data_IF_240963347010
#
_entry.id   IF_240963347010
#
_cell.length_a   1.000
_cell.length_b   1.000
_cell.length_c   1.000
_cell.angle_alpha   90.00
_cell.angle_beta   90.00
_cell.angle_gamma   90.00
#
_symmetry.space_group_name_H-M   'P 1'
#
loop_
_entity.id
_entity.type
_entity.pdbx_description
1 polymer ?
#
# COMPACT_ATOMS: atom_id res chain seq x y z
N UNK A 1 -0.80 13.09 6.71
CA UNK A 1 -1.03 13.16 5.20
C UNK A 1 -0.66 11.57 4.87
N UNK A 2 -1.56 10.99 4.47
CA UNK A 2 -1.54 9.81 4.32
C UNK A 2 -1.28 9.82 2.50
N UNK A 3 0.06 9.88 1.90
CA UNK A 3 0.29 9.63 0.68
C UNK A 3 -0.45 8.50 0.27
N UNK A 4 -1.63 8.49 -1.11
CA UNK A 4 -1.53 6.94 -1.67
C UNK A 4 -0.51 6.51 -2.77
N UNK A 5 0.58 6.20 -1.78
CA UNK A 5 1.12 5.21 -2.50
C UNK A 5 0.12 3.86 -2.74
N UNK A 6 -0.54 3.92 -3.64
CA UNK A 6 -1.11 2.70 -3.84
C UNK A 6 -1.23 2.71 -5.85
N UNK A 7 0.52 2.97 -6.21
CA UNK A 7 -0.11 2.98 -7.56
C UNK A 7 0.69 1.82 -8.00
N UNK A 8 -0.09 0.98 -8.78
CA UNK A 8 0.39 -0.42 -9.67
C UNK A 8 0.86 -0.11 -10.96
N UNK A 9 2.14 -0.11 -10.95
CA UNK A 9 3.23 0.23 -12.05
C UNK A 9 3.32 0.02 -13.54
N UNK A 10 1.99 -1.40 -13.37
CA UNK A 10 1.64 -1.94 -14.41
C UNK A 10 0.16 -2.08 -14.47
N UNK A 11 -0.66 -2.55 -15.87
CA UNK A 11 -1.49 -3.24 -15.50
C UNK A 11 -2.34 -4.06 -15.03
N UNK A 12 -1.15 -5.56 -14.59
CA UNK A 12 -1.35 -6.37 -13.56
C UNK A 12 -1.80 -6.36 -12.02
N UNK A 13 -2.70 -6.96 -12.11
CA UNK A 13 -3.42 -6.75 -10.40
C UNK A 13 -3.70 -8.21 -9.85
N UNK A 14 -3.85 -8.90 -8.89
CA UNK A 14 -3.87 -9.73 -7.95
C UNK A 14 -4.62 -10.68 -8.76
N UNK A 15 -4.23 -11.94 -9.28
CA UNK A 15 -5.23 -12.80 -9.29
C UNK A 15 -4.63 -14.48 -8.75
N UNK A 16 -5.49 -14.96 -8.41
CA UNK A 16 -5.18 -16.16 -7.64
C UNK A 16 -4.26 -16.03 -6.50
N UNK A 17 -2.90 -16.20 -6.59
CA UNK A 17 -1.89 -16.50 -5.84
C UNK A 17 -0.74 -15.92 -6.40
N UNK A 18 -0.82 -14.99 -7.74
CA UNK A 18 0.03 -13.80 -8.27
C UNK A 18 -0.71 -13.23 -9.04
N UNK A 19 0.01 -12.51 -10.27
CA UNK A 19 -0.21 -10.83 -10.89
C UNK A 19 -0.39 -11.31 -12.55
N UNK A 20 -1.87 -11.02 -13.28
CA UNK A 20 -1.64 -10.86 -13.92
C UNK A 20 -2.45 -9.83 -15.09
N UNK A 21 -2.49 -9.32 -16.27
CA UNK A 21 -3.34 -8.30 -16.52
C UNK A 21 -4.72 -8.27 -16.07
N UNK A 22 -4.88 -7.46 -15.42
CA UNK A 22 -6.33 -6.71 -15.28
C UNK A 22 -7.20 -6.65 -16.31
N UNK A 23 -8.86 -7.02 -16.27
CA UNK A 23 -9.45 -7.19 -17.36
C UNK A 23 -9.88 -5.40 -17.51
N UNK A 24 -9.84 -4.92 -18.26
CA UNK A 24 -10.07 -3.50 -18.96
C UNK A 24 -11.75 -3.28 -19.05
N UNK A 25 -11.99 -4.47 -19.70
CA UNK A 25 -13.62 -4.11 -19.88
C UNK A 25 -14.65 -4.03 -18.66
N UNK A 26 -13.81 -5.35 -17.49
CA UNK A 26 -14.50 -4.64 -15.76
C UNK A 26 -14.49 -3.17 -15.21
N UNK A 27 -13.32 -2.68 -15.66
CA UNK A 27 -13.19 -1.50 -15.16
C UNK A 27 -12.40 -0.70 -16.26
N UNK A 28 -12.70 0.49 -16.98
CA UNK A 28 -11.80 1.20 -18.32
C UNK A 28 -10.84 2.30 -17.71
N UNK A 29 -11.13 3.06 -16.87
CA UNK A 29 -10.26 3.61 -16.14
C UNK A 29 -9.56 3.03 -14.94
N UNK A 30 -9.20 1.66 -14.88
CA UNK A 30 -8.20 1.21 -13.97
C UNK A 30 -6.82 1.73 -14.07
N UNK A 31 -6.19 2.14 -14.95
CA UNK A 31 -4.93 2.28 -14.90
C UNK A 31 -4.26 4.03 -15.44
N UNK A 32 -6.09 4.68 -14.85
CA UNK A 32 -5.53 6.13 -14.49
C UNK A 32 -5.35 6.60 -13.75
N UNK A 33 -4.41 7.43 -13.71
CA UNK A 33 -4.45 8.41 -12.42
C UNK A 33 -5.78 8.61 -11.13
N UNK A 34 -5.34 7.96 -10.11
CA UNK A 34 -3.90 8.07 -8.76
C UNK A 34 -3.71 6.21 -8.80
N UNK A 35 -4.24 5.65 -9.92
CA UNK A 35 -3.96 3.93 -9.04
C UNK A 35 -3.12 3.65 -10.62
N UNK A 36 -3.33 3.74 -11.24
CA UNK A 36 -2.27 3.38 -12.41
C UNK A 36 -1.33 4.58 -13.26
N UNK A 37 -1.20 3.99 -14.45
CA UNK A 37 -0.09 4.30 -15.38
C UNK A 37 -0.01 5.99 -16.09
N UNK A 38 -1.62 6.12 -16.42
CA UNK A 38 -2.67 7.08 -17.75
C UNK A 38 -2.49 8.36 -16.76
N UNK A 39 -2.33 9.34 -17.34
CA UNK A 39 -2.27 10.51 -17.05
C UNK A 39 -1.91 11.37 -15.39
N UNK A 40 -0.44 10.38 -15.71
CA UNK A 40 0.10 11.27 -14.41
C UNK A 40 0.54 12.24 -14.08
N UNK A 41 0.17 12.44 -13.20
CA UNK A 41 1.41 14.12 -12.34
C UNK A 41 2.51 14.52 -13.42
N UNK A 42 2.65 15.62 -13.83
CA UNK A 42 3.83 16.39 -13.96
C UNK A 42 4.94 16.08 -13.31
N UNK A 43 5.33 15.81 -12.70
CA UNK A 43 6.54 15.51 -11.83
C UNK A 43 6.86 13.75 -12.16
N UNK A 44 5.67 13.57 -12.66
CA UNK A 44 6.14 11.21 -13.30
C UNK A 44 5.81 11.19 -14.43
N UNK A 45 5.71 12.32 -14.97
CA UNK A 45 5.58 12.17 -17.02
C UNK A 45 6.56 11.69 -17.50
N UNK A 46 6.60 11.08 -18.62
CA UNK A 46 7.91 10.43 -19.38
C UNK A 46 8.76 9.22 -18.80
N UNK A 47 8.31 9.05 -17.53
CA UNK A 47 9.15 7.81 -16.86
C UNK A 47 7.77 6.72 -17.23
N UNK A 48 9.19 5.31 -17.37
CA UNK A 48 7.85 4.16 -17.52
C UNK A 48 7.96 3.80 -15.89
N UNK A 49 6.77 2.58 -15.78
CA UNK A 49 6.70 1.93 -14.58
C UNK A 49 7.78 1.49 -13.54
N UNK A 50 8.82 0.97 -14.74
CA UNK A 50 9.91 0.04 -13.79
C UNK A 50 10.66 1.19 -13.55
N UNK A 51 11.05 2.10 -14.01
CA UNK A 51 11.89 3.10 -13.73
C UNK A 51 11.62 3.81 -12.53
N UNK A 52 10.07 4.13 -12.27
CA UNK A 52 9.77 4.98 -11.24
C UNK A 52 9.86 3.82 -9.77
N UNK A 53 9.39 2.46 -10.10
CA UNK A 53 9.40 1.40 -9.13
C UNK A 53 10.56 1.13 -9.00
N UNK A 54 12.04 1.25 -9.78
CA UNK A 54 13.40 1.11 -9.33
C UNK A 54 13.74 2.29 -8.30
N UNK A 55 13.06 3.48 -8.24
CA UNK A 55 13.62 4.59 -7.64
C UNK A 55 12.64 4.44 -6.01
N UNK A 56 11.27 3.99 -6.09
CA UNK A 56 10.88 4.01 -5.50
C UNK A 56 11.36 2.79 -4.08
N UNK A 57 11.46 1.57 -5.01
CA UNK A 57 12.43 0.87 -4.28
C UNK A 57 13.30 0.62 -2.99
N UNK A 58 14.14 1.93 -3.64
CA UNK A 58 15.39 2.26 -2.56
C UNK A 58 15.03 2.93 -1.71
N UNK A 59 13.70 3.95 -1.57
CA UNK A 59 13.06 5.26 -0.56
C UNK A 59 13.12 4.17 0.96
N UNK A 60 13.20 4.63 1.74
CA UNK A 60 12.67 4.28 3.28
C UNK A 60 11.22 4.53 3.59
N UNK A 61 10.66 3.39 3.32
CA UNK A 61 9.22 3.59 3.07
C UNK A 61 8.58 2.58 4.73
N UNK A 62 7.69 3.00 5.54
CA UNK A 62 7.23 2.51 6.17
C UNK A 62 5.63 2.49 6.18
N UNK A 63 5.09 1.18 5.53
CA UNK A 63 3.64 0.84 5.23
C UNK A 63 3.25 0.64 7.05
N UNK A 64 2.39 1.64 7.46
CA UNK A 64 1.04 1.05 8.49
C UNK A 64 -0.11 0.77 7.93
N UNK A 65 -0.24 -0.30 8.68
CA UNK A 65 -2.12 -0.72 8.57
C UNK A 65 -2.88 -0.98 8.90
N UNK A 66 -3.75 -0.69 9.23
CA UNK A 66 -4.72 -0.94 10.58
C UNK A 66 -5.53 -2.59 10.62
N UNK A 67 -5.39 -3.67 10.87
CA UNK A 67 -5.69 -4.44 11.05
C UNK A 67 -7.19 -4.86 11.11
N UNK A 68 -7.96 -3.51 11.28
CA UNK A 68 -9.53 -3.30 11.16
C UNK A 68 -9.60 -2.67 10.21
N UNK A 69 -8.94 -1.69 9.63
CA UNK A 69 -9.57 -1.59 8.10
C UNK A 69 -10.03 -1.99 7.47
N UNK A 70 -10.97 -2.89 7.67
CA UNK A 70 -11.44 -4.03 6.84
C UNK A 70 -13.02 -4.28 6.66
N UNK A 71 -13.35 -2.89 6.79
CA UNK A 71 -14.58 -2.37 6.70
C UNK A 71 -14.91 -2.20 5.09
N UNK A 72 -15.24 -2.94 3.90
CA UNK A 72 -15.76 -2.21 2.74
C UNK A 72 -17.40 -1.41 2.39
N UNK A 73 -17.22 -0.96 3.81
CA UNK A 73 -18.63 -0.09 3.79
C UNK A 73 -18.65 1.24 4.25
N UNK A 74 -17.31 1.65 4.64
CA UNK A 74 -16.46 2.80 5.23
C UNK A 74 -16.98 3.35 3.89
N UNK A 75 -17.47 4.77 5.23
CA UNK A 75 -17.67 5.88 4.32
C UNK A 75 -16.76 6.76 3.92
N UNK A 76 -15.53 6.59 4.02
CA UNK A 76 -14.58 7.32 3.39
C UNK A 76 -13.83 6.64 2.96
N UNK A 77 -13.87 5.38 2.01
CA UNK A 77 -13.15 3.73 1.78
C UNK A 77 -13.64 5.09 0.33
N UNK A 78 -12.75 5.10 -1.04
CA UNK A 78 -12.50 5.01 -2.81
C UNK A 78 -13.15 4.51 -2.83
N UNK A 79 -14.30 4.06 -3.28
CA UNK A 79 -15.42 2.86 -4.42
C UNK A 79 -15.66 2.94 -5.53
N UNK A 80 -14.70 3.77 -5.88
CA UNK A 80 -14.44 3.95 -7.75
C UNK A 80 -14.08 2.52 -7.77
N UNK A 81 -14.58 1.80 -9.27
CA UNK A 81 -14.08 0.43 -9.42
C UNK A 81 -12.30 0.95 -9.93
N UNK A 82 -11.63 1.47 -9.92
CA UNK A 82 -9.84 1.43 -9.87
C UNK A 82 -9.74 1.18 -8.84
N UNK A 83 -9.84 1.71 -7.63
CA UNK A 83 -10.01 1.63 -6.18
C UNK A 83 -9.79 0.21 -5.81
N UNK A 84 -11.43 -0.23 -5.88
CA UNK A 84 -11.84 -1.66 -5.85
C UNK A 84 -11.08 -2.50 -6.78
N UNK A 85 -10.06 -2.29 -7.65
CA UNK A 85 -9.32 -3.49 -8.34
C UNK A 85 -8.22 -3.66 -7.44
N UNK A 86 -8.26 -2.84 -6.68
CA UNK A 86 -6.93 -2.95 -5.59
C UNK A 86 -6.84 -4.16 -3.89
N UNK A 87 -8.39 -4.09 -4.20
CA UNK A 87 -9.42 -4.90 -3.25
C UNK A 87 -10.76 -3.97 -2.65
N UNK A 88 -11.11 -4.90 -1.81
CA UNK A 88 -12.52 -3.96 -1.15
C UNK A 88 -12.48 -3.55 -0.04
N UNK A 89 -11.47 -3.41 0.57
CA UNK A 89 -10.93 -3.10 1.99
C UNK A 89 -9.45 -2.25 2.00
N UNK A 90 -9.05 -1.25 3.16
CA UNK A 90 -7.78 -0.62 2.84
C UNK A 90 -6.60 -1.55 3.13
N UNK A 91 -7.11 -2.38 4.48
CA UNK A 91 -6.24 -3.60 4.47
C UNK A 91 -5.74 -4.53 3.34
N UNK A 92 -6.87 -5.44 2.56
CA UNK A 92 -6.66 -6.20 1.14
C UNK A 92 -5.79 -5.26 0.29
N UNK A 93 -6.06 -3.78 0.32
CA UNK A 93 -5.48 -2.86 -0.80
C UNK A 93 -4.18 -3.16 -0.56
N UNK A 94 -3.44 -2.64 1.14
CA UNK A 94 -2.31 -2.39 1.31
C UNK A 94 -1.87 -3.77 1.06
N UNK A 95 -2.04 -4.72 1.94
CA UNK A 95 -1.29 -6.44 1.58
C UNK A 95 -1.19 -6.83 -0.07
N UNK A 96 -2.33 -6.41 -0.58
CA UNK A 96 -1.95 -6.62 -2.18
C UNK A 96 -1.11 -6.12 -2.92
N UNK A 97 -1.09 -4.78 -2.47
CA UNK A 97 0.09 -3.57 -2.67
C UNK A 97 1.95 -4.11 -2.86
N UNK A 98 1.84 -4.63 -1.04
CA UNK A 98 2.85 -5.41 -1.01
C UNK A 98 3.13 -6.52 -1.26
N UNK A 99 2.11 -7.35 -1.96
CA UNK A 99 2.90 -8.24 -2.28
C UNK A 99 3.31 -8.29 -4.16
N UNK A 100 2.65 -7.01 -4.73
CA UNK A 100 2.57 -6.48 -6.18
C UNK A 100 4.28 -5.85 -5.85
N UNK A 101 4.30 -5.04 -4.95
CA UNK A 101 5.93 -4.99 -4.57
C UNK A 101 7.32 -5.73 -4.83
N UNK A 102 7.05 -7.37 -4.00
CA UNK A 102 7.61 -8.32 -4.13
C UNK A 102 7.42 -9.01 -5.66
N UNK A 103 6.78 -9.03 -5.99
CA UNK A 103 6.27 -9.62 -7.47
C UNK A 103 7.18 -8.63 -8.47
N UNK A 104 7.49 -7.34 -8.60
CA UNK A 104 7.88 -6.66 -9.41
C UNK A 104 9.59 -6.72 -8.97
N UNK A 105 10.22 -6.51 -7.64
CA UNK A 105 11.06 -7.10 -7.16
C UNK A 105 11.49 -7.90 -7.65
N UNK A 106 11.16 -9.09 -7.76
CA UNK A 106 11.92 -10.43 -7.85
C UNK A 106 13.19 -11.55 -7.10
N UNK A 107 13.56 -12.27 -8.08
CA UNK A 107 15.10 -12.71 -7.04
C UNK A 107 15.91 -11.58 -6.71
N UNK A 108 15.50 -10.44 -7.26
CA UNK A 108 17.04 -9.63 -7.70
C UNK A 108 16.55 -7.79 -6.93
N UNK A 109 16.04 -7.84 -5.98
CA UNK A 109 16.51 -6.39 -5.27
C UNK A 109 16.20 -6.35 -3.97
N UNK A 110 16.51 -5.80 -2.91
CA UNK A 110 16.45 -4.94 -1.49
C UNK A 110 15.37 -3.95 -2.23
N UNK A 111 14.17 -4.30 -1.75
CA UNK A 111 13.08 -3.02 -1.30
C UNK A 111 13.41 -2.89 0.25
N UNK A 112 13.72 -1.30 0.32
CA UNK A 112 14.16 -0.81 1.38
C UNK A 112 12.53 -0.45 2.11
N UNK A 113 11.61 -1.27 1.87
CA UNK A 113 10.73 -1.06 2.69
C UNK A 113 9.90 -2.18 3.97
N UNK A 114 9.53 -1.22 5.03
CA UNK A 114 8.99 -1.64 5.94
C UNK A 114 7.47 -1.86 5.89
N UNK A 115 7.20 -3.05 6.95
CA UNK A 115 5.16 -3.04 6.81
C UNK A 115 4.84 -3.32 7.90
N UNK A 116 4.01 -2.97 8.70
CA UNK A 116 3.16 -3.45 9.74
C UNK A 116 1.64 -3.23 9.70
N UNK A 117 1.06 -4.24 10.00
CA UNK A 117 -0.57 -4.33 10.55
C UNK A 117 -0.55 -3.93 12.19
N UNK A 118 -0.82 -3.21 12.38
CA UNK A 118 -1.24 -2.55 13.60
C UNK A 118 -2.63 -3.40 13.96
N UNK A 119 -2.64 -3.91 15.42
CA UNK A 119 -3.29 -4.64 16.09
C UNK A 119 -4.50 -3.83 16.50
N UNK A 120 -5.68 -4.06 15.89
CA UNK A 120 -6.96 -3.94 16.50
C UNK A 120 -7.51 -2.28 16.48
N UNK A 121 -6.47 -2.01 15.26
CA UNK A 121 -6.68 -0.46 14.87
C UNK A 121 -7.36 -0.38 13.46
N UNK A 122 -8.75 0.42 13.21
CA UNK A 122 -9.19 0.41 11.94
C UNK A 122 -8.56 2.01 11.25
N UNK A 123 -9.66 2.61 10.85
CA UNK A 123 -9.01 4.08 10.12
C UNK A 123 -8.94 5.17 11.32
N UNK A 124 -7.93 5.20 11.92
CA UNK A 124 -7.67 6.08 12.90
C UNK A 124 -6.22 6.59 13.32
N UNK A 125 -6.28 7.79 12.97
CA UNK A 125 -4.69 8.46 12.52
C UNK A 125 -4.08 8.24 13.84
N UNK A 126 -4.77 8.59 14.70
CA UNK A 126 -3.66 8.85 16.12
C UNK A 126 -3.79 7.23 16.62
N UNK A 127 -4.53 6.31 16.69
CA UNK A 127 -3.96 5.28 17.25
C UNK A 127 -2.99 4.70 16.13
N UNK A 128 -2.65 4.77 14.81
CA UNK A 128 -2.19 4.74 13.77
C UNK A 128 -0.15 4.97 14.16
N UNK A 129 -0.69 6.23 14.10
CA UNK A 129 1.18 6.71 14.88
C UNK A 129 1.26 6.88 16.31
N UNK A 130 0.22 6.71 17.31
CA UNK A 130 0.44 6.09 18.79
C UNK A 130 0.99 4.97 18.81
N UNK A 131 0.75 3.50 17.48
CA UNK A 131 1.11 2.87 17.88
C UNK A 131 2.71 2.38 18.38
N UNK A 132 2.65 1.41 18.68
CA UNK A 132 4.47 1.05 18.65
C UNK A 132 4.97 1.38 17.90
N UNK A 133 4.95 0.47 16.55
CA UNK A 133 5.78 0.83 15.49
C UNK A 133 5.31 2.06 14.45
N UNK A 134 4.30 2.65 14.68
CA UNK A 134 4.05 4.20 14.72
C UNK A 134 5.19 5.24 15.29
N UNK A 135 4.90 4.74 16.53
CA UNK A 135 6.29 5.75 17.28
C UNK A 135 7.72 5.26 16.62
N UNK A 136 7.84 4.18 16.50
CA UNK A 136 9.35 3.87 16.00
C UNK A 136 9.54 4.23 14.67
N UNK A 137 8.33 4.30 13.57
CA UNK A 137 8.91 4.81 12.38
C UNK A 137 8.99 6.36 12.50
N UNK A 138 8.38 6.77 13.26
CA UNK A 138 8.46 8.28 12.88
C UNK A 138 9.36 8.99 13.71
N UNK A 139 9.79 8.69 15.08
CA UNK A 139 10.80 9.23 16.22
C UNK A 139 12.06 8.12 16.25
N UNK A 140 11.82 7.17 16.06
CA UNK A 140 13.13 6.27 16.18
C UNK A 140 13.17 5.75 17.28
N UNK A 141 11.78 5.58 18.18
CA UNK A 141 12.20 5.09 19.43
C UNK A 141 12.01 3.49 19.35
N UNK A 142 12.59 2.77 20.74
CA UNK A 142 12.39 1.47 20.39
C UNK A 142 11.30 0.99 20.69
N UNK A 143 10.34 0.21 20.06
CA UNK A 143 8.81 -0.33 20.16
C UNK A 143 8.61 -0.53 22.07
N UNK A 144 9.57 -0.70 22.69
CA UNK A 144 9.53 -0.86 24.23
C UNK A 144 9.26 0.38 24.95
N UNK A 145 9.65 1.42 24.42
CA UNK A 145 9.18 3.05 25.06
C UNK A 145 8.24 3.60 24.74
N UNK A 146 7.21 2.91 24.24
CA UNK A 146 5.97 3.27 23.37
C UNK A 146 4.62 1.97 24.00
N UNK A 147 5.36 1.39 25.13
CA UNK A 147 4.21 0.14 25.61
C UNK A 147 2.92 0.04 25.77
N UNK A 148 2.39 1.70 25.66
CA UNK A 148 0.73 1.46 26.19
C UNK A 148 0.47 2.29 24.63
N UNK A 149 1.19 1.70 23.24
CA UNK A 149 0.63 1.92 22.03
C UNK A 149 0.23 0.56 21.62
N UNK A 150 -0.74 0.57 20.37
CA UNK A 150 -1.00 -0.67 20.02
C UNK A 150 0.31 -1.54 19.27
N UNK A 151 0.15 -3.04 19.90
CA UNK A 151 1.01 -3.58 19.26
C UNK A 151 1.16 -3.58 17.51
N UNK A 152 2.30 -4.45 16.93
CA UNK A 152 2.18 -4.37 15.84
C UNK A 152 3.22 -5.61 14.94
N UNK A 153 2.19 -6.25 14.02
CA UNK A 153 2.72 -7.18 13.63
C UNK A 153 3.48 -7.28 11.64
N UNK A 154 4.23 -8.28 11.60
CA UNK A 154 4.10 -9.04 10.14
C UNK A 154 2.92 -8.61 9.66
N UNK A 155 2.38 -8.28 7.92
CA UNK A 155 1.69 -8.07 7.08
C UNK A 155 1.27 -9.46 6.93
N UNK A 156 0.12 -9.87 6.91
CA UNK A 156 -0.35 -11.24 6.30
C UNK A 156 -0.54 -11.04 4.58
N UNK A 157 0.92 -11.94 4.25
CA UNK A 157 1.29 -11.81 3.05
C UNK A 157 0.84 -13.07 2.01
#
# INVERSE_FOLDING_TARGET
MWWPIRRHISTSRRSGRGFAPYDASACPDYDRYKYGMVDRVPYAAGMDGRTLFRRYAQRQVTYLVGSNDNDPGHRELDKTCSAEAEGPTRLDRARNYLRYERYLAGARKSVRHEAHEVIGVGHDQARMFGSRCGAQAVFGLPAAANAAGAACRPPQL
#
